data_IF_425242442736
#
_entry.id   IF_425242442736
#
_cell.length_a   1.000
_cell.length_b   1.000
_cell.length_c   1.000
_cell.angle_alpha   90.00
_cell.angle_beta   90.00
_cell.angle_gamma   90.00
#
_symmetry.space_group_name_H-M   'P 1'
#
loop_
_entity.id
_entity.type
_entity.pdbx_description
1 polymer ?
#
# COMPACT_ATOMS: atom_id res chain seq x y z
N UNK A 1 -38.26 24.56 -65.27
CA UNK A 1 -38.54 26.01 -66.14
C UNK A 1 -38.68 26.44 -64.65
N UNK A 2 -37.59 27.67 -64.09
CA UNK A 2 -37.93 28.96 -63.20
C UNK A 2 -38.65 29.78 -63.72
N UNK A 3 -39.63 30.26 -62.28
CA UNK A 3 -38.96 31.31 -61.61
C UNK A 3 -39.37 31.36 -60.88
N UNK A 4 -38.70 32.81 -59.48
CA UNK A 4 -38.30 33.89 -60.45
C UNK A 4 -38.13 34.98 -58.92
N UNK A 5 -37.21 35.59 -58.86
CA UNK A 5 -36.41 36.45 -57.88
C UNK A 5 -37.78 37.69 -57.10
N UNK A 6 -38.00 38.28 -56.00
CA UNK A 6 -37.36 38.96 -55.52
C UNK A 6 -37.74 39.26 -53.86
N UNK A 7 -37.37 39.75 -52.74
CA UNK A 7 -37.35 41.15 -52.32
C UNK A 7 -36.11 41.07 -51.23
N UNK A 8 -35.34 42.96 -51.51
CA UNK A 8 -34.35 43.00 -50.35
C UNK A 8 -34.66 44.06 -49.86
N UNK A 9 -34.49 43.65 -48.53
CA UNK A 9 -35.03 44.58 -47.28
C UNK A 9 -33.05 45.27 -46.80
N UNK A 10 -32.90 45.92 -46.90
CA UNK A 10 -32.19 46.60 -46.04
C UNK A 10 -31.89 46.63 -44.67
N UNK A 11 -31.57 46.61 -43.88
CA UNK A 11 -31.66 47.63 -42.43
C UNK A 11 -30.00 48.23 -41.81
N UNK A 12 -30.19 48.72 -41.48
CA UNK A 12 -28.72 49.30 -41.39
C UNK A 12 -28.39 49.02 -39.42
N UNK A 13 -27.30 48.89 -39.34
CA UNK A 13 -26.81 48.98 -37.64
C UNK A 13 -26.99 49.94 -36.74
N UNK A 14 -26.72 49.89 -35.53
CA UNK A 14 -26.30 50.59 -34.97
C UNK A 14 -25.20 49.71 -34.01
N UNK A 15 -23.75 50.54 -34.06
CA UNK A 15 -22.66 50.02 -33.09
C UNK A 15 -22.79 50.27 -32.16
N UNK A 16 -22.68 49.55 -31.47
CA UNK A 16 -22.40 49.62 -30.11
C UNK A 16 -20.89 48.82 -29.19
N UNK A 17 -20.48 49.60 -28.65
CA UNK A 17 -18.80 49.32 -28.58
C UNK A 17 -18.85 48.13 -26.96
N UNK A 18 -17.51 47.56 -27.00
CA UNK A 18 -17.01 47.40 -25.89
C UNK A 18 -17.32 47.10 -24.61
N UNK A 19 -16.60 45.74 -23.90
CA UNK A 19 -16.92 44.90 -23.31
C UNK A 19 -16.83 43.84 -22.48
N UNK A 20 -16.76 42.50 -23.65
CA UNK A 20 -16.74 41.34 -23.06
C UNK A 20 -16.07 40.68 -22.13
N UNK A 21 -16.70 41.21 -20.64
CA UNK A 21 -15.92 40.36 -19.67
C UNK A 21 -16.55 38.97 -19.90
N UNK A 22 -16.46 38.32 -20.08
CA UNK A 22 -16.94 36.72 -19.55
C UNK A 22 -16.46 36.72 -18.67
N UNK A 23 -16.82 36.38 -17.85
CA UNK A 23 -16.49 36.21 -16.00
C UNK A 23 -16.12 34.79 -16.35
N UNK A 24 -15.04 34.78 -16.32
CA UNK A 24 -14.34 33.59 -16.28
C UNK A 24 -14.82 32.76 -15.11
N UNK A 25 -15.48 31.47 -15.23
CA UNK A 25 -15.95 30.73 -14.03
C UNK A 25 -14.57 30.24 -13.69
N UNK A 26 -13.61 30.95 -12.66
CA UNK A 26 -12.30 30.66 -12.44
C UNK A 26 -13.04 29.44 -11.15
N UNK A 27 -12.80 28.38 -11.59
CA UNK A 27 -13.28 27.16 -10.59
C UNK A 27 -12.48 27.09 -9.89
N UNK A 28 -12.26 27.52 -8.34
CA UNK A 28 -11.51 27.62 -7.03
C UNK A 28 -10.91 25.95 -7.46
N UNK A 29 -9.67 26.13 -7.38
CA UNK A 29 -8.85 25.11 -7.18
C UNK A 29 -9.04 24.28 -6.15
N UNK A 30 -9.38 23.20 -5.80
CA UNK A 30 -9.71 22.67 -4.85
C UNK A 30 -9.25 22.79 -3.73
N UNK A 31 -9.82 23.24 -2.23
CA UNK A 31 -8.39 23.62 -1.02
C UNK A 31 -7.84 22.40 -1.13
N UNK A 32 -6.58 22.25 -1.03
CA UNK A 32 -5.55 21.25 -0.62
C UNK A 32 -6.48 20.36 0.47
N UNK A 33 -6.09 18.74 -0.04
CA UNK A 33 -6.38 17.86 1.53
C UNK A 33 -5.94 17.70 2.65
N UNK A 34 -6.73 18.09 3.76
CA UNK A 34 -6.15 18.34 5.14
C UNK A 34 -5.51 16.50 5.96
N UNK A 35 -4.67 16.35 6.13
CA UNK A 35 -4.20 15.47 6.63
C UNK A 35 -4.95 15.44 8.25
N UNK A 36 -5.74 14.12 8.36
CA UNK A 36 -6.23 13.46 9.85
C UNK A 36 -6.21 13.86 10.82
N UNK A 37 -4.59 13.71 10.89
CA UNK A 37 -3.74 13.65 11.87
C UNK A 37 -3.58 14.38 12.27
N UNK A 38 -3.31 16.15 11.76
CA UNK A 38 -3.18 17.61 11.91
C UNK A 38 -2.12 17.62 11.42
N UNK A 39 -1.38 18.58 11.78
CA UNK A 39 -0.36 19.21 11.13
C UNK A 39 1.11 18.41 11.14
N UNK A 40 1.62 18.55 10.20
CA UNK A 40 3.16 17.93 10.02
C UNK A 40 4.34 18.83 10.13
N UNK A 41 3.63 19.92 9.71
CA UNK A 41 4.65 21.13 9.96
C UNK A 41 5.35 21.64 8.57
N UNK A 42 5.15 20.29 7.24
CA UNK A 42 5.37 20.35 6.07
C UNK A 42 4.29 20.59 5.35
N UNK A 43 4.09 21.51 4.25
CA UNK A 43 3.29 21.45 2.96
C UNK A 43 3.41 20.95 1.92
N UNK A 44 2.08 20.74 0.87
CA UNK A 44 2.64 20.15 -0.35
C UNK A 44 2.85 19.12 -0.33
N UNK A 45 3.01 18.25 -1.38
CA UNK A 45 2.55 16.59 -1.45
C UNK A 45 3.93 15.63 -0.77
N UNK A 46 5.34 17.05 -0.87
CA UNK A 46 6.41 16.00 -0.61
C UNK A 46 6.88 15.13 -1.49
N UNK A 47 7.30 13.64 -1.08
CA UNK A 47 7.70 12.54 -2.06
C UNK A 47 6.58 11.67 -2.09
N UNK A 48 5.70 11.68 -1.87
CA UNK A 48 4.23 11.23 -2.11
C UNK A 48 4.05 10.98 -3.30
N UNK A 49 3.04 9.85 -3.76
CA UNK A 49 2.22 10.21 -5.24
C UNK A 49 1.27 11.11 -5.44
N UNK A 50 0.41 11.24 -4.62
CA UNK A 50 -0.61 12.18 -4.40
C UNK A 50 -0.73 12.81 -3.76
N UNK A 51 -1.76 14.02 -3.49
CA UNK A 51 -2.25 14.35 -2.27
C UNK A 51 -3.31 14.29 -1.65
N UNK A 52 -3.63 13.95 -0.50
CA UNK A 52 -4.41 13.53 0.06
C UNK A 52 -4.06 11.98 0.37
N UNK A 53 -4.65 10.69 0.54
CA UNK A 53 -4.32 9.43 0.95
C UNK A 53 -3.56 8.81 0.02
N UNK A 54 -2.61 8.32 0.16
CA UNK A 54 -1.69 7.31 -0.67
C UNK A 54 -2.02 6.05 -0.31
N UNK A 55 -2.69 5.14 -0.41
CA UNK A 55 -2.98 3.81 -0.19
C UNK A 55 -2.06 2.38 -0.68
N UNK A 56 -2.13 1.87 0.25
CA UNK A 56 -1.17 0.96 0.36
C UNK A 56 -1.41 -0.40 0.78
N UNK A 57 -0.53 -1.80 0.41
CA UNK A 57 -1.25 -3.02 0.68
C UNK A 57 -0.13 -3.02 1.49
N UNK A 58 -0.15 -3.92 2.53
CA UNK A 58 0.91 -4.61 3.37
C UNK A 58 0.52 -6.18 3.83
N UNK A 59 0.98 -6.95 2.96
CA UNK A 59 0.79 -8.71 3.70
C UNK A 59 1.91 -9.10 4.88
N UNK A 60 0.87 -9.38 5.61
CA UNK A 60 1.77 -10.19 7.28
C UNK A 60 1.90 -11.55 6.70
N UNK A 61 2.81 -12.04 5.91
CA UNK A 61 2.84 -13.43 6.36
C UNK A 61 3.61 -14.17 7.05
N UNK A 62 3.05 -14.81 8.29
CA UNK A 62 3.31 -15.27 9.28
C UNK A 62 2.90 -16.98 9.12
N UNK A 63 3.88 -17.74 10.22
CA UNK A 63 3.84 -18.86 10.53
C UNK A 63 4.52 -19.02 12.15
N UNK A 64 4.34 -20.47 12.39
CA UNK A 64 4.47 -21.14 13.98
C UNK A 64 6.00 -21.26 14.02
N UNK A 65 6.88 -20.87 14.82
CA UNK A 65 8.24 -21.13 14.88
C UNK A 65 8.51 -21.97 15.53
N UNK A 66 9.27 -23.04 15.02
CA UNK A 66 9.26 -24.40 15.43
C UNK A 66 10.66 -25.04 15.87
N UNK A 67 10.89 -25.65 16.31
CA UNK A 67 12.56 -26.22 17.12
C UNK A 67 12.43 -27.69 16.11
N UNK A 68 14.02 -27.95 16.17
CA UNK A 68 14.46 -29.13 15.65
C UNK A 68 13.30 -30.16 15.99
N UNK A 69 12.65 -30.49 16.36
CA UNK A 69 11.96 -31.79 16.67
C UNK A 69 10.66 -31.06 15.65
N UNK A 70 10.19 -30.35 15.30
CA UNK A 70 9.37 -29.63 14.65
C UNK A 70 8.14 -29.61 15.76
N UNK A 71 8.15 -29.24 16.90
CA UNK A 71 7.37 -28.42 17.91
C UNK A 71 7.40 -26.76 18.06
N UNK A 72 6.22 -26.28 18.54
CA UNK A 72 6.07 -24.89 18.20
C UNK A 72 6.52 -24.28 19.42
N UNK A 73 7.67 -23.53 19.13
CA UNK A 73 8.23 -22.83 20.09
C UNK A 73 7.32 -21.85 21.03
N UNK A 74 7.83 -21.56 22.32
CA UNK A 74 7.14 -20.91 23.31
C UNK A 74 8.01 -20.35 23.99
N UNK A 75 7.43 -19.01 24.39
CA UNK A 75 8.10 -18.01 25.63
C UNK A 75 7.07 -18.09 26.68
N UNK A 76 7.53 -18.49 27.33
CA UNK A 76 6.19 -18.77 28.48
C UNK A 76 5.17 -18.92 28.19
N UNK A 77 4.23 -19.07 28.71
CA UNK A 77 2.82 -19.98 27.70
C UNK A 77 2.54 -19.68 26.35
N UNK A 78 3.15 -18.74 25.83
CA UNK A 78 2.58 -18.32 24.78
C UNK A 78 3.30 -18.47 23.61
N UNK A 79 2.70 -19.12 21.78
CA UNK A 79 3.59 -19.40 21.24
C UNK A 79 4.24 -18.21 20.48
N UNK A 80 5.16 -18.54 19.94
CA UNK A 80 6.37 -17.63 18.97
C UNK A 80 5.78 -17.77 17.61
N UNK A 81 5.50 -16.34 17.01
CA UNK A 81 5.44 -16.60 15.21
C UNK A 81 6.89 -16.47 14.90
N UNK A 82 6.77 -16.45 13.41
CA UNK A 82 7.84 -15.86 12.38
C UNK A 82 7.35 -15.17 11.71
N UNK A 83 7.48 -14.21 11.51
CA UNK A 83 7.05 -13.42 9.81
C UNK A 83 8.06 -13.18 8.48
N UNK A 84 7.69 -13.25 7.49
CA UNK A 84 8.55 -13.57 6.04
C UNK A 84 8.97 -12.01 6.59
N UNK A 85 10.28 -11.25 6.28
CA UNK A 85 10.92 -10.29 6.28
C UNK A 85 11.60 -9.82 5.24
N UNK A 86 11.55 -8.54 4.11
CA UNK A 86 12.55 -8.40 3.44
C UNK A 86 13.30 -7.25 3.40
N UNK A 87 14.14 -6.85 3.13
CA UNK A 87 15.51 -5.75 3.35
C UNK A 87 15.79 -5.14 1.90
N UNK A 88 15.67 -3.94 1.71
CA UNK A 88 16.22 -3.89 -0.05
C UNK A 88 17.68 -3.38 0.79
N UNK A 89 18.64 -3.37 -0.48
CA UNK A 89 19.93 -3.70 0.05
C UNK A 89 20.75 -2.23 0.08
N UNK A 90 20.30 -1.19 0.06
CA UNK A 90 20.48 0.44 1.20
C UNK A 90 19.71 0.80 2.35
N UNK A 91 18.84 -0.22 2.49
CA UNK A 91 18.43 0.05 4.02
C UNK A 91 18.94 -0.94 5.03
N UNK A 92 19.12 -0.24 5.96
CA UNK A 92 19.78 -0.95 7.59
C UNK A 92 18.49 -1.39 8.15
N UNK A 93 16.72 -1.19 7.67
CA UNK A 93 15.92 -1.67 8.03
C UNK A 93 15.26 -2.65 7.97
N UNK A 94 14.42 -3.73 8.06
CA UNK A 94 14.06 -5.07 7.52
C UNK A 94 12.26 -4.46 7.39
N UNK A 95 11.86 -4.92 6.73
CA UNK A 95 10.45 -4.49 6.64
C UNK A 95 9.39 -5.54 6.16
N UNK A 96 8.13 -5.36 5.84
CA UNK A 96 7.28 -6.54 5.30
C UNK A 96 7.05 -6.47 4.07
N UNK A 97 6.65 -7.18 3.08
CA UNK A 97 7.20 -7.18 1.58
C UNK A 97 5.56 -6.56 0.76
N UNK A 98 4.96 -5.44 1.70
CA UNK A 98 4.26 -4.89 1.20
C UNK A 98 4.72 -3.25 0.86
N UNK A 99 3.90 -2.24 0.68
CA UNK A 99 3.91 -0.95 0.57
C UNK A 99 2.91 -0.54 -0.77
N UNK A 100 3.34 0.52 -1.40
CA UNK A 100 2.34 0.59 -2.88
C UNK A 100 2.57 -0.15 -4.30
N UNK A 101 1.14 0.08 -4.51
CA UNK A 101 1.12 -0.79 -5.67
C UNK A 101 1.05 -0.22 -6.91
N UNK A 102 1.65 -0.62 -8.40
CA UNK A 102 1.59 0.55 -9.43
C UNK A 102 0.17 0.37 -10.27
N UNK A 103 -0.10 1.39 -10.55
CA UNK A 103 -1.22 1.59 -11.70
C UNK A 103 -1.68 0.07 -12.33
N UNK A 104 -3.10 -0.76 -11.75
CA UNK A 104 -3.61 -2.22 -12.45
C UNK A 104 -3.23 -3.02 -11.81
N UNK A 105 -1.83 -2.82 -10.71
CA UNK A 105 -1.55 -4.04 -10.05
C UNK A 105 -2.54 -4.02 -9.04
N UNK A 106 -2.70 -5.71 -8.72
CA UNK A 106 -3.34 -6.52 -7.06
C UNK A 106 -1.63 -6.21 -6.20
N UNK A 107 -0.50 -6.57 -6.55
CA UNK A 107 0.63 -7.12 -5.57
C UNK A 107 1.05 -5.79 -5.58
N UNK A 108 1.86 -5.74 -3.73
CA UNK A 108 2.65 -4.67 -3.94
C UNK A 108 4.08 -4.96 -4.72
N UNK A 109 4.55 -3.68 -5.01
CA UNK A 109 5.66 -3.69 -5.45
C UNK A 109 7.20 -4.31 -5.12
N UNK A 110 7.08 -4.59 -3.15
CA UNK A 110 7.69 -5.12 -3.10
C UNK A 110 7.81 -7.07 -2.81
N UNK A 111 6.65 -7.14 -3.15
CA UNK A 111 6.29 -8.57 -3.14
C UNK A 111 6.78 -8.84 -4.45
N UNK A 112 6.25 -8.26 -5.61
CA UNK A 112 7.01 -8.53 -6.71
C UNK A 112 8.15 -8.72 -6.81
N UNK A 113 9.53 -8.06 -6.28
CA UNK A 113 10.54 -8.25 -6.36
C UNK A 113 11.16 -9.71 -5.98
N UNK A 114 10.54 -10.03 -4.70
CA UNK A 114 10.87 -11.18 -4.36
C UNK A 114 10.43 -12.35 -4.27
N UNK A 115 9.39 -12.65 -5.12
CA UNK A 115 8.77 -13.18 -5.51
C UNK A 115 8.13 -13.88 -7.16
N UNK A 116 8.75 -14.59 -7.13
CA UNK A 116 8.92 -15.45 -8.65
C UNK A 116 6.92 -15.12 -9.36
N UNK A 117 7.30 -14.47 -10.61
CA UNK A 117 6.40 -14.07 -11.16
C UNK A 117 4.96 -15.38 -11.56
N UNK A 118 5.09 -16.62 -11.62
CA UNK A 118 4.55 -17.65 -12.13
C UNK A 118 3.47 -18.01 -10.49
N UNK A 119 4.31 -17.41 -9.11
CA UNK A 119 3.77 -17.64 -8.19
C UNK A 119 2.08 -16.53 -7.72
N UNK A 120 2.60 -15.20 -8.56
CA UNK A 120 1.73 -14.06 -7.97
C UNK A 120 0.10 -14.41 -7.99
N UNK A 121 -0.66 -14.95 -9.09
CA UNK A 121 -1.91 -15.03 -8.78
C UNK A 121 -2.46 -16.26 -7.69
N UNK A 122 -1.25 -17.22 -7.17
CA UNK A 122 -1.60 -18.17 -6.08
C UNK A 122 -1.49 -17.30 -5.27
N UNK A 123 -0.43 -16.51 -4.64
CA UNK A 123 -0.73 -15.37 -3.62
C UNK A 123 -1.88 -14.43 -3.58
N UNK A 124 -2.29 -14.02 -4.70
CA UNK A 124 -3.17 -13.00 -4.75
C UNK A 124 -4.79 -13.78 -4.22
N UNK A 125 -4.88 -14.86 -4.60
CA UNK A 125 -6.07 -16.05 -3.70
C UNK A 125 -5.73 -16.02 -2.01
N UNK A 126 -4.21 -16.36 -1.69
CA UNK A 126 -3.67 -16.29 -0.26
C UNK A 126 -4.66 -14.63 0.11
N UNK A 127 -4.20 -13.31 -0.43
CA UNK A 127 -4.26 -12.42 0.14
C UNK A 127 -6.24 -12.39 0.21
N UNK A 128 -6.59 -12.60 -0.87
CA UNK A 128 -8.13 -12.58 -0.96
C UNK A 128 -9.17 -13.54 0.24
N UNK A 129 -8.06 -14.87 0.51
CA UNK A 129 -8.63 -15.86 1.90
C UNK A 129 -7.44 -15.34 3.28
N UNK A 130 -6.75 -13.81 3.12
CA UNK A 130 -6.37 -13.37 4.41
C UNK A 130 -7.51 -12.51 5.23
N UNK A 131 -6.61 -12.48 6.73
CA UNK A 131 -7.68 -11.81 7.35
C UNK A 131 -7.16 -10.27 7.16
N UNK A 132 -8.14 -9.06 6.84
CA UNK A 132 -7.96 -7.86 7.48
C UNK A 132 -7.54 -7.55 8.80
N UNK A 133 -6.34 -7.03 8.78
CA UNK A 133 -5.86 -7.30 10.65
C UNK A 133 -6.11 -5.41 10.64
N UNK A 134 -5.97 -4.47 10.03
CA UNK A 134 -5.24 -3.24 9.82
C UNK A 134 -5.73 -2.34 8.60
N UNK A 135 -6.93 -1.17 8.66
CA UNK A 135 -7.40 -1.06 7.81
C UNK A 135 -7.23 1.26 8.37
N UNK A 136 -6.26 1.67 7.66
CA UNK A 136 -6.35 3.35 7.76
C UNK A 136 -4.58 4.23 7.97
N UNK A 137 -4.65 5.02 8.70
CA UNK A 137 -3.39 6.27 8.71
C UNK A 137 -2.35 5.33 9.02
N UNK A 138 -1.36 5.65 8.37
CA UNK A 138 -0.26 5.44 8.78
C UNK A 138 0.82 6.09 8.94
N UNK A 139 1.44 6.14 10.26
CA UNK A 139 2.42 7.38 10.74
C UNK A 139 4.00 7.33 10.07
N UNK A 140 4.19 7.42 8.80
CA UNK A 140 5.35 7.62 7.70
C UNK A 140 6.11 9.13 8.12
N UNK A 141 7.16 8.93 7.79
CA UNK A 141 8.12 10.31 7.69
C UNK A 141 7.49 10.75 6.70
N UNK A 142 6.85 10.24 5.58
CA UNK A 142 6.64 10.99 4.20
C UNK A 142 5.51 11.76 4.03
N UNK A 143 4.55 11.83 5.42
CA UNK A 143 3.92 12.52 6.05
C UNK A 143 3.64 13.86 6.01
N UNK A 144 2.86 14.46 5.05
CA UNK A 144 2.88 15.89 4.89
C UNK A 144 1.09 16.67 5.65
N UNK A 145 1.26 18.07 5.58
CA UNK A 145 -0.44 18.57 5.88
C UNK A 145 -1.20 18.15 4.78
N UNK A 146 -1.02 17.61 3.67
CA UNK A 146 -1.48 17.68 2.48
C UNK A 146 -1.62 16.25 1.58
N UNK A 147 -0.62 15.19 2.44
CA UNK A 147 -0.71 14.21 1.46
C UNK A 147 -0.53 13.19 2.91
N UNK A 148 -0.59 12.07 2.77
CA UNK A 148 -0.40 11.07 4.22
C UNK A 148 -0.35 9.64 3.54
N UNK A 149 -0.24 8.34 4.26
CA UNK A 149 -0.44 7.58 3.95
C UNK A 149 -1.25 6.33 4.65
N UNK A 150 -2.20 5.82 3.72
CA UNK A 150 -3.09 4.49 4.87
C UNK A 150 -2.70 3.31 4.10
N UNK A 151 -3.08 2.30 5.11
CA UNK A 151 -2.80 0.94 4.23
C UNK A 151 -3.79 -0.01 4.85
N UNK A 152 -4.20 -0.73 4.23
CA UNK A 152 -4.41 -2.38 4.27
C UNK A 152 -3.48 -3.00 4.83
N UNK A 153 -3.56 -3.51 5.79
CA UNK A 153 -2.63 -4.52 6.19
C UNK A 153 -3.80 -6.06 6.19
N UNK A 154 -3.28 -6.94 5.77
CA UNK A 154 -3.71 -8.40 5.46
C UNK A 154 -2.94 -9.43 6.46
N UNK A 155 -3.26 -10.87 6.94
CA UNK A 155 -2.56 -11.40 7.77
C UNK A 155 -3.04 -13.10 6.98
N UNK A 156 -1.83 -13.54 6.29
CA UNK A 156 -1.93 -14.59 5.55
C UNK A 156 -1.06 -15.40 6.90
N UNK A 157 -1.80 -16.41 7.69
CA UNK A 157 -1.13 -17.22 8.26
C UNK A 157 -1.16 -19.15 8.15
N UNK A 158 0.39 -19.47 8.20
CA UNK A 158 0.65 -20.85 7.80
C UNK A 158 0.88 -21.50 9.38
N UNK A 159 -0.61 -22.54 9.76
CA UNK A 159 -0.65 -23.17 10.92
C UNK A 159 0.82 -24.46 11.13
N UNK A 160 0.77 -25.18 9.65
CA UNK A 160 1.34 -26.46 9.43
C UNK A 160 3.03 -26.08 8.55
N UNK A 161 3.52 -26.33 9.30
CA UNK A 161 5.65 -26.53 7.93
C UNK A 161 5.13 -27.62 7.42
N UNK A 162 3.84 -28.38 7.35
CA UNK A 162 3.56 -29.39 6.14
C UNK A 162 2.61 -28.75 5.25
N UNK A 163 2.23 -27.62 5.35
CA UNK A 163 1.40 -26.49 4.64
C UNK A 163 1.74 -26.70 2.57
N UNK A 164 1.25 -27.29 1.89
CA UNK A 164 1.37 -26.97 0.56
C UNK A 164 1.80 -25.54 -0.32
N UNK A 165 1.05 -24.88 0.46
CA UNK A 165 1.01 -23.09 -0.55
C UNK A 165 2.05 -22.47 0.24
N UNK A 166 2.45 -23.22 1.87
CA UNK A 166 3.68 -22.90 2.60
C UNK A 166 4.82 -23.01 1.79
N UNK A 167 4.97 -24.72 1.49
CA UNK A 167 6.23 -24.97 0.50
C UNK A 167 6.09 -24.28 -0.73
N UNK A 168 5.20 -23.97 -1.01
CA UNK A 168 5.20 -23.45 -3.05
C UNK A 168 5.55 -21.94 -2.52
N UNK A 169 5.09 -21.28 -1.41
CA UNK A 169 5.69 -19.63 -1.41
C UNK A 169 7.55 -19.39 -1.16
N UNK A 170 7.99 -20.54 -0.42
CA UNK A 170 8.74 -20.60 -0.11
C UNK A 170 10.08 -21.37 -1.79
N UNK A 171 9.62 -21.87 -2.20
CA UNK A 171 10.32 -22.61 -3.52
C UNK A 171 10.09 -21.35 -4.40
N UNK A 172 9.30 -20.50 -4.60
CA UNK A 172 9.48 -19.11 -5.13
C UNK A 172 9.62 -17.70 -4.65
N UNK A 173 10.49 -17.76 -3.46
CA UNK A 173 11.11 -16.65 -2.81
C UNK A 173 12.53 -16.66 -3.69
N UNK A 174 12.64 -15.59 -3.80
CA UNK A 174 14.28 -15.41 -4.53
C UNK A 174 14.46 -13.90 -4.24
N UNK A 175 15.52 -13.76 -3.99
CA UNK A 175 16.67 -12.76 -3.59
C UNK A 175 17.74 -12.23 -4.09
N UNK A 176 18.06 -13.16 -5.02
CA UNK A 176 19.35 -12.99 -6.16
C UNK A 176 19.32 -11.82 -6.82
N UNK A 177 18.38 -11.76 -7.74
CA UNK A 177 18.43 -10.76 -9.31
C UNK A 177 17.64 -9.34 -8.61
N UNK A 178 17.17 -8.81 -7.44
CA UNK A 178 17.14 -7.88 -7.00
C UNK A 178 17.74 -7.11 -5.65
N UNK A 179 18.93 -8.07 -5.43
CA UNK A 179 19.75 -7.13 -3.77
C UNK A 179 18.95 -6.93 -2.94
N UNK A 180 17.60 -7.85 -2.97
CA UNK A 180 17.11 -7.66 -1.21
C UNK A 180 17.17 -9.10 -1.00
N UNK A 181 17.41 -8.49 0.82
CA UNK A 181 17.75 -9.98 1.48
C UNK A 181 16.11 -10.55 1.77
N UNK A 182 15.74 -11.49 2.07
CA UNK A 182 14.80 -12.14 2.35
C UNK A 182 14.81 -13.38 3.79
N UNK A 183 13.98 -13.16 4.96
CA UNK A 183 14.06 -14.19 5.38
C UNK A 183 13.00 -14.31 6.33
N UNK A 184 12.87 -15.70 7.12
CA UNK A 184 11.91 -15.81 8.02
C UNK A 184 12.34 -14.92 9.28
N UNK A 185 11.58 -14.46 10.05
CA UNK A 185 11.79 -13.20 11.34
C UNK A 185 11.12 -13.75 12.68
N UNK A 186 11.46 -13.83 13.61
CA UNK A 186 11.08 -14.17 14.82
C UNK A 186 10.15 -12.89 14.99
N UNK A 187 8.54 -13.41 15.49
CA UNK A 187 8.36 -11.81 15.80
C UNK A 187 8.39 -11.81 17.35
N UNK A 188 8.71 -10.22 17.64
CA UNK A 188 9.11 -9.57 19.50
C UNK A 188 9.29 -8.44 18.96
N UNK A 189 8.83 -7.44 20.37
CA UNK A 189 9.16 -6.04 20.48
C UNK A 189 10.39 -5.59 20.12
N UNK A 190 11.44 -6.27 19.95
CA UNK A 190 12.65 -6.11 19.47
C UNK A 190 13.10 -6.16 18.11
N UNK A 191 12.01 -6.80 17.58
CA UNK A 191 12.11 -6.88 16.20
C UNK A 191 12.69 -5.56 15.10
N UNK A 192 13.60 -5.39 14.09
CA UNK A 192 14.17 -4.46 13.76
C UNK A 192 13.53 -4.50 12.38
N UNK A 193 12.31 -3.75 12.57
CA UNK A 193 11.23 -3.13 11.25
C UNK A 193 11.16 -1.89 11.32
N UNK A 194 10.92 -1.53 10.39
CA UNK A 194 10.63 0.23 10.68
C UNK A 194 9.23 0.26 11.62
N UNK A 195 9.26 1.48 12.14
CA UNK A 195 8.20 1.42 13.39
C UNK A 195 6.60 1.49 13.15
N UNK A 196 6.26 1.50 11.79
CA UNK A 196 4.91 1.62 11.93
C UNK A 196 4.67 0.00 11.78
N UNK A 197 5.36 -0.64 11.11
CA UNK A 197 5.24 -1.78 10.96
C UNK A 197 4.96 -2.85 12.44
N UNK A 198 5.46 -2.24 13.43
CA UNK A 198 5.78 -3.13 14.94
C UNK A 198 3.97 -2.80 15.23
N UNK A 199 3.53 -1.98 15.12
CA UNK A 199 1.65 -1.87 15.49
C UNK A 199 1.05 -2.91 14.62
N UNK A 200 1.30 -2.90 13.60
CA UNK A 200 0.81 -4.03 12.58
C UNK A 200 1.07 -5.21 13.08
N UNK A 201 2.13 -5.88 13.13
CA UNK A 201 2.61 -6.96 14.03
C UNK A 201 1.75 -7.28 15.42
N UNK A 202 2.16 -6.04 16.32
CA UNK A 202 1.47 -6.31 17.57
C UNK A 202 -0.18 -6.70 17.51
N UNK A 203 -1.53 -6.52 16.59
CA UNK A 203 -2.75 -6.34 15.68
C UNK A 203 -2.31 -8.20 15.27
N UNK A 204 -1.25 -8.56 14.82
CA UNK A 204 -1.00 -10.15 14.08
C UNK A 204 -0.54 -10.97 15.22
N UNK A 205 0.05 -10.20 16.29
CA UNK A 205 0.17 -11.45 17.38
C UNK A 205 -0.66 -11.75 18.24
N UNK A 206 -1.86 -10.31 19.17
CA UNK A 206 -2.56 -10.69 19.49
C UNK A 206 -4.11 -11.59 18.41
N UNK A 207 -3.98 -11.29 17.10
CA UNK A 207 -5.02 -12.03 16.44
C UNK A 207 -4.71 -13.66 16.39
N UNK A 208 -3.20 -14.13 17.01
CA UNK A 208 -2.88 -15.33 17.25
C UNK A 208 -2.63 -16.23 18.48
N UNK A 209 -2.63 -14.88 19.73
CA UNK A 209 -2.69 -15.36 21.20
C UNK A 209 -0.90 -15.27 20.76
N UNK A 210 -0.01 -14.99 20.07
CA UNK A 210 1.38 -15.21 20.23
C UNK A 210 2.29 -14.14 21.11
N UNK A 211 3.31 -14.62 21.13
CA UNK A 211 3.93 -13.42 21.97
C UNK A 211 4.71 -12.49 20.64
N UNK A 212 4.91 -11.15 21.65
CA UNK A 212 5.28 -9.86 21.13
C UNK A 212 6.03 -9.54 22.17
#
# INVERSE_FOLDING_TARGET
>A
MFPGLSSVGTSAAPQCTGGNVKHRDEAADPSPPRNPMGRTGLRGRGGLSCFGPNHTLQPVITRWKRNQDGAICRKSIKKMLEVLAVRPPLSEHWALPGGSREPGETLPRKLKQVLRREFWPSFENLLAQGTEVYKGYVDDPRNTDNAWIETVAVSIHFPDQSDVELKRLNSHLHSCDTGMSIRWQVVDRRIPLYANHKTILQKVAALFGAYY
#
